data_IF_731622645917
#
_entry.id   IF_731622645917
#
_cell.length_a   1.000
_cell.length_b   1.000
_cell.length_c   1.000
_cell.angle_alpha   90.00
_cell.angle_beta   90.00
_cell.angle_gamma   90.00
#
_symmetry.space_group_name_H-M   'P 1'
#
loop_
_entity.id
_entity.type
_entity.pdbx_description
1 polymer ?
#
# COMPACT_ATOMS: atom_id res chain seq x y z
N UNK A 1 -20.45 1.70 21.16
CA UNK A 1 -19.71 -0.06 20.42
C UNK A 1 -18.49 1.03 20.02
N UNK A 2 -17.17 0.69 21.10
CA UNK A 2 -16.05 1.41 20.26
C UNK A 2 -15.42 0.69 19.41
N UNK A 3 -15.54 1.15 18.40
CA UNK A 3 -14.89 0.73 17.06
C UNK A 3 -13.30 0.66 17.37
N UNK A 4 -12.77 -0.06 18.07
CA UNK A 4 -11.19 0.02 18.40
C UNK A 4 -10.39 -0.72 17.10
N UNK A 5 -10.80 -1.22 16.45
CA UNK A 5 -10.47 -2.03 15.36
C UNK A 5 -9.36 -0.55 13.97
N UNK A 6 -10.11 -0.18 14.22
CA UNK A 6 -9.72 1.35 13.44
C UNK A 6 -8.41 1.81 13.95
N UNK A 7 -8.52 2.39 15.34
CA UNK A 7 -7.15 2.84 16.17
C UNK A 7 -6.25 1.76 16.26
N UNK A 8 -6.62 0.48 16.37
CA UNK A 8 -5.31 -0.64 15.76
C UNK A 8 -4.67 -0.90 15.10
N UNK A 9 -5.67 -1.03 13.85
CA UNK A 9 -5.18 -0.93 12.47
C UNK A 9 -4.10 0.18 12.07
N UNK A 10 -4.54 1.52 12.69
CA UNK A 10 -3.39 2.87 12.65
C UNK A 10 -2.51 2.00 13.20
N UNK A 11 -2.41 1.89 14.69
CA UNK A 11 -1.10 1.39 15.29
C UNK A 11 -0.30 0.50 14.25
N UNK A 12 -0.69 -0.45 14.10
CA UNK A 12 0.18 -1.63 13.40
C UNK A 12 0.57 -0.85 11.99
N UNK A 13 -0.58 -0.29 11.34
CA UNK A 13 0.88 0.53 10.35
C UNK A 13 1.27 1.32 10.57
N UNK A 14 1.43 2.38 11.72
CA UNK A 14 2.91 3.05 11.97
C UNK A 14 3.72 2.38 12.06
N UNK A 15 3.61 1.10 13.15
CA UNK A 15 4.81 0.17 13.52
C UNK A 15 5.25 -0.50 12.63
N UNK A 16 4.81 -0.66 11.21
CA UNK A 16 5.55 -1.39 10.18
C UNK A 16 6.19 -0.22 9.27
N UNK A 17 5.45 1.16 9.56
CA UNK A 17 6.23 2.38 8.72
C UNK A 17 7.60 2.80 8.95
N UNK A 18 7.73 2.28 10.49
CA UNK A 18 8.86 2.98 11.51
C UNK A 18 10.07 1.64 11.58
N UNK A 19 9.60 0.71 11.19
CA UNK A 19 10.73 -0.52 10.79
C UNK A 19 11.84 0.11 9.43
N UNK A 20 13.03 -0.65 9.86
CA UNK A 20 14.08 -1.00 8.71
C UNK A 20 13.88 -1.94 8.19
N UNK A 21 12.74 -2.99 7.87
CA UNK A 21 12.73 -4.04 7.11
C UNK A 21 11.63 -3.99 6.08
N UNK A 22 12.39 -4.67 5.15
CA UNK A 22 11.95 -5.38 3.68
C UNK A 22 10.66 -5.95 3.89
N UNK A 23 9.86 -5.41 2.90
CA UNK A 23 8.62 -5.94 2.94
C UNK A 23 8.17 -6.62 1.45
N UNK A 24 7.68 -7.65 1.22
CA UNK A 24 6.80 -8.34 -0.16
C UNK A 24 5.40 -8.28 -0.23
N UNK A 25 4.77 -7.17 -0.74
CA UNK A 25 3.79 -6.57 -1.23
C UNK A 25 3.20 -7.27 -2.45
N UNK A 26 1.99 -7.62 -2.50
CA UNK A 26 0.99 -8.61 -3.36
C UNK A 26 -0.32 -7.32 -3.19
N UNK A 27 -0.33 -6.96 -4.55
CA UNK A 27 -1.68 -6.15 -4.78
C UNK A 27 -2.32 -7.25 -5.45
N UNK A 28 -3.71 -7.37 -5.32
CA UNK A 28 -4.50 -8.00 -6.00
C UNK A 28 -5.34 -6.89 -6.65
N UNK A 29 -5.77 -7.28 -8.37
CA UNK A 29 -6.67 -6.11 -8.94
C UNK A 29 -7.58 -7.13 -9.50
N UNK A 30 -8.71 -6.84 -10.17
CA UNK A 30 -9.38 -7.29 -10.73
C UNK A 30 -9.14 -6.49 -12.14
N UNK A 31 -8.90 -8.05 -13.27
CA UNK A 31 -8.18 -7.25 -14.29
C UNK A 31 -9.19 -6.89 -15.09
N UNK A 32 -10.77 -7.11 -15.05
CA UNK A 32 -11.70 -6.28 -16.01
C UNK A 32 -13.23 -6.06 -14.89
N UNK A 33 -12.73 -4.72 -14.64
CA UNK A 33 -14.31 -4.70 -13.50
C UNK A 33 -15.52 -5.02 -14.33
N UNK A 34 -15.32 -4.64 -15.48
CA UNK A 34 -16.96 -5.18 -16.13
C UNK A 34 -17.36 -7.09 -16.78
N UNK A 35 -15.73 -7.47 -16.64
CA UNK A 35 -15.92 -8.59 -16.59
C UNK A 35 -15.81 -9.62 -15.27
N UNK A 36 -16.71 -9.39 -14.37
CA UNK A 36 -16.98 -10.35 -13.28
C UNK A 36 -16.38 -11.67 -13.42
N UNK A 37 -15.24 -12.14 -14.22
CA UNK A 37 -15.08 -13.69 -14.40
C UNK A 37 -13.95 -13.90 -13.58
N UNK A 38 -13.46 -13.29 -12.37
CA UNK A 38 -12.81 -13.43 -11.04
C UNK A 38 -11.57 -13.68 -11.24
N UNK A 39 -10.76 -13.31 -12.68
CA UNK A 39 -9.55 -13.23 -12.95
C UNK A 39 -9.04 -12.02 -12.03
N UNK A 40 -8.07 -12.53 -10.92
CA UNK A 40 -7.37 -11.37 -10.33
C UNK A 40 -5.90 -11.37 -10.77
N UNK A 41 -5.35 -10.27 -11.27
CA UNK A 41 -4.23 -9.52 -11.35
C UNK A 41 -3.34 -9.31 -9.93
N UNK A 42 -2.33 -10.63 -10.11
CA UNK A 42 -1.36 -10.53 -9.03
C UNK A 42 -0.04 -9.39 -9.41
N UNK A 43 -0.14 -8.11 -8.76
CA UNK A 43 1.51 -7.70 -9.02
C UNK A 43 2.41 -7.63 -7.58
N UNK A 44 3.57 -8.65 -8.15
CA UNK A 44 4.45 -8.38 -6.68
C UNK A 44 5.61 -7.52 -6.95
N UNK A 45 5.56 -7.24 -5.86
CA UNK A 45 6.46 -5.99 -5.35
C UNK A 45 7.57 -6.52 -4.33
N UNK A 46 8.40 -7.16 -4.08
CA UNK A 46 9.25 -8.05 -3.16
C UNK A 46 10.14 -6.84 -2.99
N UNK A 47 10.66 -7.35 -1.52
CA UNK A 47 11.76 -6.38 -0.73
C UNK A 47 11.53 -4.92 -0.76
N UNK A 48 10.55 -4.48 -0.35
CA UNK A 48 10.13 -2.95 -0.74
C UNK A 48 10.43 -2.20 0.70
N UNK A 49 11.43 -1.17 0.89
CA UNK A 49 11.12 -0.53 1.90
C UNK A 49 9.60 0.03 2.51
N UNK A 50 9.64 0.66 3.89
CA UNK A 50 8.35 0.99 4.00
C UNK A 50 8.08 2.19 3.94
N UNK A 51 8.82 3.49 3.19
CA UNK A 51 8.61 4.50 2.69
C UNK A 51 8.62 4.47 1.50
N UNK A 52 8.83 3.31 0.54
CA UNK A 52 7.77 2.92 -0.83
C UNK A 52 6.10 2.43 -0.55
N UNK A 53 6.42 1.71 0.61
CA UNK A 53 5.12 1.44 1.27
C UNK A 53 4.37 2.28 1.19
N UNK A 54 4.47 3.25 2.15
CA UNK A 54 3.30 4.54 1.93
C UNK A 54 3.66 5.24 0.88
N UNK A 55 4.22 5.22 -0.18
CA UNK A 55 4.19 6.10 -1.42
C UNK A 55 3.10 4.82 -2.09
N UNK A 56 3.55 3.76 -1.95
CA UNK A 56 2.08 2.74 -2.88
C UNK A 56 0.70 3.07 -2.06
N UNK A 57 0.64 3.41 -0.55
CA UNK A 57 -0.76 3.70 -0.39
C UNK A 57 -1.12 4.94 -0.32
N UNK A 58 -0.63 5.79 -0.44
CA UNK A 58 -0.44 7.43 -0.83
C UNK A 58 -1.10 7.28 -2.37
N UNK A 59 -0.86 6.73 -3.50
CA UNK A 59 -1.11 6.49 -5.07
C UNK A 59 -2.85 5.87 -4.76
N UNK A 60 -2.42 4.58 -3.73
CA UNK A 60 -3.74 3.77 -3.99
C UNK A 60 -5.44 4.76 -3.46
N UNK A 61 -4.86 5.33 -2.24
CA UNK A 61 -6.12 6.01 -1.71
C UNK A 61 -6.20 7.74 -2.15
N UNK A 62 -4.86 8.24 -2.62
CA UNK A 62 -5.00 9.36 -3.19
C UNK A 62 -5.29 9.69 -4.70
N UNK A 63 -5.31 8.35 -5.87
CA UNK A 63 -5.36 8.62 -6.65
C UNK A 63 -4.35 9.02 -7.98
N UNK A 64 -3.22 9.55 -7.19
CA UNK A 64 -2.60 10.75 -7.67
C UNK A 64 -1.48 10.73 -7.01
N UNK A 65 -0.10 10.40 -7.32
CA UNK A 65 1.48 10.62 -7.22
C UNK A 65 2.18 11.77 -8.08
N UNK A 66 2.32 12.21 -7.25
CA UNK A 66 3.84 13.30 -7.95
C UNK A 66 5.10 12.95 -7.54
N UNK A 67 5.61 13.35 -9.18
CA UNK A 67 7.18 12.32 -9.00
C UNK A 67 7.93 13.57 -8.21
N UNK A 68 7.91 14.64 -7.84
CA UNK A 68 8.39 15.95 -7.26
C UNK A 68 8.36 15.31 -5.99
N UNK A 69 7.13 14.39 -5.52
CA UNK A 69 7.35 14.44 -3.89
C UNK A 69 7.72 12.71 -3.45
N UNK A 70 8.56 12.45 -4.49
CA UNK A 70 9.53 11.13 -4.37
C UNK A 70 10.60 11.48 -4.39
N UNK A 71 11.19 12.89 -5.12
CA UNK A 71 12.55 13.18 -5.66
C UNK A 71 12.54 14.34 -4.20
N UNK A 72 12.34 14.36 -3.37
CA UNK A 72 12.66 14.32 -1.91
C UNK A 72 12.91 13.88 -0.45
N UNK A 73 12.84 12.64 -1.11
CA UNK A 73 13.08 11.32 0.09
C UNK A 73 14.51 11.34 -0.39
N UNK A 74 15.33 12.71 -0.54
CA UNK A 74 17.12 12.22 -0.51
C UNK A 74 17.61 12.68 1.23
#
# INVERSE_FOLDING_TARGET
MDDKLLPKLSQNLLEILDDDEYYDITIEVDNDPYKNDGTLVHIKLPNILPEIFSLVLRYIYGGTLSLEECENLN
#
